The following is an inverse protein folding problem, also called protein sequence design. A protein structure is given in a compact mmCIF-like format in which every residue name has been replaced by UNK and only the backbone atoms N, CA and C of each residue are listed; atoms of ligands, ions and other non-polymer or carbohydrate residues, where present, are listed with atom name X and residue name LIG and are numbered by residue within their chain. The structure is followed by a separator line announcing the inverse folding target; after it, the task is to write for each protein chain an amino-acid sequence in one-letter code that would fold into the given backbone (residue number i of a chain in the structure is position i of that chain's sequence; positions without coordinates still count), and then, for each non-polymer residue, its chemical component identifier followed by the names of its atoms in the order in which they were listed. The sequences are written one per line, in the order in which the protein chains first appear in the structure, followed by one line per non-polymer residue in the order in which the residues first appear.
data_IF_967845375432
#
_entry.id   IF_967845375432
#
_cell.length_a   1.000
_cell.length_b   1.000
_cell.length_c   1.000
_cell.angle_alpha   90.00
_cell.angle_beta   90.00
_cell.angle_gamma   90.00
#
_symmetry.space_group_name_H-M   'P 1'
#
loop_
_entity.id
_entity.type
_entity.pdbx_description
1 polymer ?
#
# COMPACT_ATOMS: atom_id res chain seq x y z
N UNK A 1 -28.18 -78.36 -31.13
CA UNK A 1 -27.50 -77.13 -31.88
C UNK A 1 -27.77 -75.86 -30.80
N UNK A 2 -29.14 -75.53 -30.77
CA UNK A 2 -29.94 -73.79 -30.36
C UNK A 2 -29.86 -74.17 -28.89
N UNK A 3 -29.80 -75.27 -28.16
CA UNK A 3 -29.64 -75.13 -26.60
C UNK A 3 -27.96 -75.03 -26.22
N UNK A 4 -27.23 -75.59 -26.97
CA UNK A 4 -26.00 -75.33 -26.56
C UNK A 4 -25.54 -73.71 -27.05
N UNK A 5 -25.93 -73.50 -27.94
CA UNK A 5 -25.58 -71.59 -27.95
C UNK A 5 -26.33 -70.96 -27.23
N UNK A 6 -27.73 -71.11 -26.34
CA UNK A 6 -28.11 -70.47 -25.56
C UNK A 6 -27.53 -70.41 -24.20
N UNK A 7 -27.01 -71.35 -23.91
CA UNK A 7 -26.41 -72.04 -22.76
C UNK A 7 -24.90 -71.16 -22.79
N UNK A 8 -24.35 -70.94 -23.65
CA UNK A 8 -23.15 -70.55 -24.09
C UNK A 8 -23.43 -69.18 -24.19
N UNK A 9 -24.72 -68.13 -24.26
CA UNK A 9 -24.66 -67.31 -24.38
C UNK A 9 -25.41 -66.49 -22.99
N UNK A 10 -26.09 -67.48 -22.24
CA UNK A 10 -26.46 -67.50 -20.80
C UNK A 10 -25.14 -66.74 -19.92
N UNK A 11 -24.43 -68.50 -20.08
CA UNK A 11 -22.65 -67.98 -19.47
C UNK A 11 -21.98 -66.73 -19.65
N UNK A 12 -21.96 -66.32 -21.02
CA UNK A 12 -21.18 -65.20 -21.22
C UNK A 12 -22.20 -63.87 -20.31
N UNK A 13 -23.54 -63.75 -20.67
CA UNK A 13 -23.86 -62.58 -19.71
C UNK A 13 -24.06 -62.70 -18.07
N UNK A 14 -24.31 -64.05 -17.57
CA UNK A 14 -23.99 -64.27 -16.05
C UNK A 14 -22.79 -63.69 -16.08
N UNK A 15 -21.37 -64.26 -16.30
CA UNK A 15 -19.74 -63.51 -15.94
C UNK A 15 -19.60 -62.20 -16.45
N UNK A 16 -20.73 -61.32 -17.15
CA UNK A 16 -20.42 -60.35 -17.65
C UNK A 16 -21.59 -58.84 -16.40
N UNK A 17 -22.15 -60.00 -16.21
CA UNK A 17 -23.10 -59.20 -14.89
C UNK A 17 -22.34 -59.09 -13.34
N UNK A 18 -21.84 -60.61 -13.42
CA UNK A 18 -20.80 -60.82 -11.95
C UNK A 18 -19.32 -59.83 -12.15
N UNK A 19 -18.89 -59.59 -13.48
CA UNK A 19 -18.23 -58.37 -13.18
C UNK A 19 -18.00 -56.93 -12.93
N UNK A 20 -19.20 -56.68 -14.01
CA UNK A 20 -19.93 -55.36 -13.68
C UNK A 20 -20.16 -55.42 -11.59
N UNK A 21 -20.59 -56.64 -11.54
CA UNK A 21 -21.43 -55.76 -9.91
C UNK A 21 -20.15 -55.74 -8.99
N UNK A 22 -19.14 -57.04 -9.10
CA UNK A 22 -17.81 -56.50 -8.83
C UNK A 22 -17.13 -55.28 -9.00
N UNK A 23 -17.18 -54.66 -10.40
CA UNK A 23 -16.21 -53.70 -10.54
C UNK A 23 -17.31 -52.53 -10.25
N UNK A 24 -18.31 -52.86 -10.04
CA UNK A 24 -19.34 -51.49 -9.37
C UNK A 24 -19.35 -51.18 -7.80
N UNK A 25 -19.37 -52.32 -6.96
CA UNK A 25 -18.55 -52.85 -5.21
C UNK A 25 -17.50 -52.28 -5.43
N UNK A 26 -16.46 -52.57 -6.04
CA UNK A 26 -15.00 -51.88 -6.05
C UNK A 26 -14.90 -50.12 -6.18
N UNK A 27 -15.48 -49.66 -7.49
CA UNK A 27 -16.25 -48.27 -7.73
C UNK A 27 -16.65 -47.91 -6.44
N UNK A 28 -17.43 -48.09 -5.60
CA UNK A 28 -17.83 -47.67 -4.89
C UNK A 28 -17.51 -47.42 -3.09
N UNK A 29 -16.52 -48.75 -3.11
CA UNK A 29 -15.49 -48.39 -1.99
C UNK A 29 -13.94 -47.32 -2.58
N UNK A 30 -14.00 -47.54 -3.43
CA UNK A 30 -13.01 -46.15 -4.40
C UNK A 30 -13.69 -44.91 -3.68
N UNK A 31 -14.84 -44.79 -4.15
CA UNK A 31 -16.10 -43.13 -4.00
C UNK A 31 -15.62 -43.11 -2.73
N UNK A 32 -16.05 -44.01 -1.76
CA UNK A 32 -15.89 -43.75 -0.30
C UNK A 32 -14.80 -43.34 0.47
N UNK A 33 -13.66 -43.80 -0.35
CA UNK A 33 -12.58 -43.58 0.67
C UNK A 33 -11.88 -42.05 0.35
N UNK A 34 -11.84 -41.92 -0.74
CA UNK A 34 -11.77 -40.64 -1.37
C UNK A 34 -12.78 -39.57 -1.08
N UNK A 35 -14.09 -39.61 -1.03
CA UNK A 35 -14.49 -39.02 -0.17
C UNK A 35 -14.61 -38.62 1.23
N UNK A 36 -13.53 -39.77 2.11
CA UNK A 36 -13.36 -39.46 3.74
C UNK A 36 -11.97 -39.09 3.16
N UNK A 37 -11.08 -39.02 2.67
CA UNK A 37 -9.59 -38.33 2.40
C UNK A 37 -9.90 -37.03 2.13
N UNK A 38 -10.89 -36.85 0.95
CA UNK A 38 -11.05 -35.36 1.02
C UNK A 38 -11.94 -34.80 2.21
N UNK A 39 -12.96 -35.07 2.76
CA UNK A 39 -13.48 -34.72 4.23
C UNK A 39 -12.15 -34.20 5.41
N UNK A 40 -11.42 -35.44 5.51
CA UNK A 40 -9.92 -35.07 6.22
C UNK A 40 -9.46 -33.85 5.84
N UNK A 41 -8.96 -34.05 4.34
CA UNK A 41 -8.19 -33.19 3.73
C UNK A 41 -8.97 -31.51 4.05
N UNK A 42 -10.44 -31.70 4.22
CA UNK A 42 -10.91 -29.96 4.39
C UNK A 42 -10.72 -29.91 5.99
N UNK A 43 -10.90 -31.05 6.84
CA UNK A 43 -10.52 -30.42 8.46
C UNK A 43 -9.73 -30.13 8.27
N UNK A 44 -8.03 -30.63 8.42
CA UNK A 44 -7.22 -30.17 8.43
C UNK A 44 -6.67 -28.83 8.18
N UNK A 45 -6.95 -28.93 7.09
CA UNK A 45 -6.56 -27.32 6.41
C UNK A 45 -7.99 -26.25 6.75
N UNK A 46 -9.06 -26.34 7.57
CA UNK A 46 -10.00 -25.53 7.93
C UNK A 46 -10.48 -25.17 6.47
N UNK A 47 -10.53 -26.03 5.69
CA UNK A 47 -11.41 -25.96 4.33
C UNK A 47 -13.05 -25.80 4.56
N UNK A 48 -14.12 -24.85 4.71
CA UNK A 48 -15.45 -24.59 4.51
C UNK A 48 -15.69 -24.80 3.16
N UNK A 49 -15.09 -23.60 2.69
CA UNK A 49 -15.46 -23.56 0.82
C UNK A 49 -14.50 -23.22 0.53
N UNK A 50 -13.97 -24.20 -0.40
CA UNK A 50 -12.24 -23.67 -0.90
C UNK A 50 -12.47 -22.74 -2.16
N UNK A 51 -13.73 -22.35 -2.87
CA UNK A 51 -13.98 -21.36 -3.96
C UNK A 51 -14.06 -20.21 -3.22
N UNK A 52 -14.52 -20.40 -2.09
CA UNK A 52 -15.04 -18.55 -0.81
C UNK A 52 -13.65 -18.26 -0.36
N UNK A 53 -12.77 -19.45 0.15
CA UNK A 53 -11.37 -18.88 0.53
C UNK A 53 -10.09 -18.45 -0.11
N UNK A 54 -10.01 -19.26 -1.43
CA UNK A 54 -9.97 -18.76 -3.04
C UNK A 54 -10.14 -16.67 -2.94
N UNK A 55 -11.75 -17.01 -3.35
CA UNK A 55 -12.08 -15.39 -3.48
C UNK A 55 -11.43 -14.57 -2.44
N UNK A 56 -11.72 -14.97 -1.18
CA UNK A 56 -10.67 -14.10 0.34
C UNK A 56 -9.99 -13.67 0.04
N UNK A 57 -8.90 -14.97 0.16
CA UNK A 57 -7.32 -14.16 -0.27
C UNK A 57 -6.61 -13.78 -1.62
N UNK A 58 -7.31 -13.83 -2.50
CA UNK A 58 -7.26 -13.04 -3.61
C UNK A 58 -7.69 -11.30 -3.80
N UNK A 59 -8.83 -11.05 -2.77
CA UNK A 59 -9.28 -9.69 -2.90
C UNK A 59 -8.30 -9.11 -2.05
N UNK A 60 -8.17 -10.01 -1.02
CA UNK A 60 -6.97 -9.25 0.10
C UNK A 60 -5.78 -9.38 -0.77
N UNK A 61 -5.43 -10.18 -1.35
CA UNK A 61 -4.28 -9.71 -2.25
C UNK A 61 -4.22 -8.26 -3.56
N UNK A 62 -5.85 -8.58 -3.79
CA UNK A 62 -5.74 -7.02 -4.98
C UNK A 62 -5.91 -5.98 -4.13
N UNK A 63 -6.02 -5.72 -2.51
CA UNK A 63 -6.77 -4.63 -1.42
C UNK A 63 -5.10 -4.40 -1.69
N UNK A 64 -4.00 -5.60 -0.69
CA UNK A 64 -2.58 -5.08 -0.45
C UNK A 64 -1.87 -4.38 -1.62
N UNK A 65 -2.21 -4.82 -3.07
CA UNK A 65 -1.39 -4.72 -4.27
C UNK A 65 -1.79 -2.95 -4.42
N UNK A 66 -3.22 -2.60 -4.03
CA UNK A 66 -4.08 -1.61 -4.46
C UNK A 66 -2.95 -0.40 -3.39
N UNK A 67 -2.90 -0.68 -1.75
CA UNK A 67 -2.84 -0.21 -1.05
C UNK A 67 -1.33 -0.01 -1.29
N UNK A 68 -0.54 -0.57 -1.72
CA UNK A 68 0.99 -0.75 -1.86
C UNK A 68 1.32 0.52 -3.10
N UNK A 69 0.43 0.04 -4.39
CA UNK A 69 0.85 0.88 -5.20
C UNK A 69 0.68 2.61 -5.23
N UNK A 70 -0.47 2.75 -4.27
CA UNK A 70 -1.43 3.92 -3.63
C UNK A 70 -0.17 4.87 -3.09
N UNK A 71 0.29 3.79 -1.91
CA UNK A 71 1.59 4.32 -0.86
C UNK A 71 2.96 4.57 -2.17
N UNK A 72 3.53 3.61 -2.67
CA UNK A 72 4.46 4.05 -3.74
C UNK A 72 4.57 4.74 -4.83
N UNK A 73 3.27 5.30 -4.84
CA UNK A 73 3.26 6.64 -5.85
C UNK A 73 3.38 7.80 -5.18
N UNK A 74 2.89 7.78 -3.75
CA UNK A 74 3.20 8.96 -2.78
C UNK A 74 4.75 9.19 -2.44
N UNK A 75 5.15 7.89 -1.74
CA UNK A 75 6.77 8.04 -2.06
C UNK A 75 7.38 8.49 -3.21
N UNK A 76 6.87 8.14 -4.16
CA UNK A 76 8.00 8.68 -5.47
C UNK A 76 7.90 9.87 -5.28
N UNK A 77 6.82 10.84 -5.09
CA UNK A 77 6.13 12.36 -5.46
C UNK A 77 6.65 12.49 -3.93
N UNK A 78 6.90 12.30 -2.95
CA UNK A 78 7.40 12.93 -1.61
C UNK A 78 9.05 13.46 -1.55
N UNK A 79 9.45 11.68 -2.05
CA UNK A 79 10.85 11.79 -2.32
C UNK A 79 11.19 12.80 -3.49
N UNK A 80 11.06 12.80 -4.45
CA UNK A 80 11.38 13.97 -5.54
C UNK A 80 11.40 15.56 -4.85
N UNK A 81 9.98 15.83 -4.63
CA UNK A 81 10.07 16.96 -3.52
C UNK A 81 11.23 17.28 -2.72
N UNK A 82 11.04 16.45 -2.04
CA UNK A 82 12.25 16.39 -0.86
C UNK A 82 13.62 16.49 -1.07
N UNK A 83 14.32 15.81 -2.10
CA UNK A 83 15.15 16.09 -3.22
C UNK A 83 16.05 17.31 -4.09
N UNK A 84 14.55 17.86 -4.66
CA UNK A 84 14.38 19.19 -5.00
C UNK A 84 14.44 20.77 -3.82
N UNK A 85 14.08 20.11 -2.91
CA UNK A 85 14.04 21.10 -1.92
C UNK A 85 15.57 20.98 -1.53
N UNK A 86 16.05 19.73 -1.21
CA UNK A 86 17.65 19.91 -0.52
C UNK A 86 18.86 20.41 -1.38
N UNK A 87 18.26 20.16 -2.93
CA UNK A 87 18.66 20.80 -3.62
C UNK A 87 19.00 22.24 -4.15
N UNK A 88 18.06 22.39 -4.20
CA UNK A 88 17.49 24.18 -4.50
C UNK A 88 18.21 24.92 -3.10
N UNK A 89 17.81 24.15 -2.00
CA UNK A 89 18.92 24.42 -0.89
C UNK A 89 20.33 24.59 -0.59
N UNK A 90 20.86 23.30 -0.94
CA UNK A 90 22.21 23.05 -1.09
C UNK A 90 22.87 24.28 -2.24
N UNK A 91 22.13 24.22 -3.12
CA UNK A 91 22.80 26.04 -4.34
C UNK A 91 22.66 27.06 -4.15
N UNK A 92 21.46 27.73 -3.33
CA UNK A 92 21.25 29.28 -2.93
C UNK A 92 21.36 29.38 -1.11
N UNK A 93 21.75 28.35 -0.59
CA UNK A 93 21.71 28.17 1.04
C UNK A 93 20.55 29.09 1.53
N UNK A 94 19.02 29.08 0.88
CA UNK A 94 18.27 29.86 0.84
C UNK A 94 16.92 28.98 0.97
N UNK A 95 16.13 28.70 2.49
CA UNK A 95 15.36 28.07 2.30
C UNK A 95 13.95 28.60 1.62
N UNK A 96 13.62 30.01 1.86
CA UNK A 96 13.28 31.19 0.91
C UNK A 96 12.91 30.94 -0.51
N UNK A 97 13.81 30.50 -1.14
CA UNK A 97 13.60 30.36 -2.25
C UNK A 97 13.35 28.58 -2.89
N UNK A 98 12.73 28.14 -2.22
CA UNK A 98 12.55 26.54 -2.78
C UNK A 98 11.10 26.76 -2.47
N UNK A 99 10.71 26.83 -4.04
CA UNK A 99 9.07 26.58 -4.52
C UNK A 99 8.24 26.10 -3.20
N UNK A 100 7.87 25.16 -2.77
CA UNK A 100 7.03 24.67 -1.80
C UNK A 100 6.92 26.08 -0.86
N UNK A 101 8.20 26.42 -0.15
CA UNK A 101 8.63 27.41 1.12
C UNK A 101 8.07 28.87 0.16
N UNK A 102 8.30 29.55 -1.16
CA UNK A 102 7.90 30.47 -1.76
C UNK A 102 6.18 30.43 -1.85
N UNK A 103 5.96 29.61 -2.01
CA UNK A 103 4.26 29.49 -2.53
C UNK A 103 3.45 29.64 -0.78
N UNK A 104 3.86 29.09 -0.32
CA UNK A 104 3.55 28.86 1.32
C UNK A 104 2.78 30.14 1.61
N UNK A 105 1.20 29.97 2.07
CA UNK A 105 0.41 30.73 2.25
C UNK A 105 1.05 32.20 3.71
N UNK A 106 1.59 31.16 4.83
CA UNK A 106 2.12 31.98 5.71
C UNK A 106 3.25 32.30 5.64
N UNK A 107 4.49 32.34 4.87
CA UNK A 107 5.37 32.51 4.27
C UNK A 107 5.32 33.86 3.51
N UNK A 108 4.24 34.28 2.73
CA UNK A 108 3.68 34.89 1.80
C UNK A 108 3.52 36.04 2.54
N UNK A 109 2.41 35.68 3.65
CA UNK A 109 1.98 36.34 4.78
C UNK A 109 3.16 37.70 5.60
N UNK A 110 4.00 36.46 6.34
CA UNK A 110 5.02 37.55 6.78
C UNK A 110 5.85 38.71 6.01
N UNK A 111 6.18 37.61 4.54
CA UNK A 111 6.54 38.78 3.69
C UNK A 111 6.11 40.23 3.55
N UNK A 112 4.61 40.01 2.73
CA UNK A 112 4.20 41.11 3.15
C UNK A 112 3.86 42.04 3.75
N UNK A 113 3.88 41.60 5.60
CA UNK A 113 3.79 42.16 6.67
C UNK A 113 5.38 42.68 6.79
N UNK A 114 6.57 42.23 6.47
CA UNK A 114 8.17 42.70 6.45
C UNK A 114 7.97 43.83 5.33
N UNK A 115 7.66 43.59 4.23
CA UNK A 115 7.60 44.54 3.33
C UNK A 115 7.02 46.09 3.53
N UNK A 116 5.62 46.11 4.34
CA UNK A 116 5.20 46.60 4.74
C UNK A 116 5.64 47.76 6.12
N UNK A 117 6.33 47.34 6.86
CA UNK A 117 6.90 47.52 7.85
C UNK A 117 8.26 48.10 7.39
N UNK A 118 9.05 47.70 6.59
CA UNK A 118 10.05 48.22 6.11
C UNK A 118 9.87 49.33 5.48
N UNK A 119 8.79 49.62 5.06
CA UNK A 119 8.34 50.87 3.83
C UNK A 119 7.81 51.95 4.82
N UNK A 120 7.36 51.20 6.18
CA UNK A 120 6.45 52.17 7.42
C UNK A 120 8.31 52.78 7.77
N UNK A 121 9.13 51.90 8.13
CA UNK A 121 10.70 52.46 8.57
C UNK A 121 11.08 53.68 7.75
N UNK A 122 11.40 52.86 6.61
CA UNK A 122 11.61 54.65 5.53
C UNK A 122 10.99 55.63 5.70
N UNK A 123 9.92 55.82 6.11
CA UNK A 123 9.16 56.78 6.33
C UNK A 123 9.60 57.54 7.20
N UNK A 124 9.13 56.98 8.41
CA UNK A 124 10.00 56.74 9.67
C UNK A 124 11.30 57.75 9.84
N UNK A 125 11.82 57.13 8.85
CA UNK A 125 13.90 58.05 8.82
C UNK A 125 13.48 59.08 7.83
N UNK A 126 12.34 59.69 6.81
CA UNK A 126 12.70 60.74 6.79
C UNK A 126 12.03 61.82 7.19
N UNK A 127 11.36 61.47 9.02
CA UNK A 127 10.96 62.37 9.82
C UNK A 127 12.11 62.45 11.22
N UNK A 128 12.80 61.71 11.41
CA UNK A 128 13.28 61.50 13.05
C UNK A 128 14.64 60.46 12.51
N UNK A 129 15.16 61.02 13.63
CA UNK A 129 16.58 59.98 13.99
C UNK A 129 17.05 58.97 13.93
N UNK A 130 17.55 58.26 13.75
CA UNK A 130 18.08 56.57 14.02
C UNK A 130 17.53 56.34 15.55
N UNK A 131 17.96 56.99 16.58
CA UNK A 131 17.81 56.86 18.24
C UNK A 131 16.26 56.87 18.76
N UNK A 132 15.07 57.08 17.91
CA UNK A 132 13.74 58.01 18.08
C UNK A 132 12.85 56.52 18.16
N UNK A 133 12.16 56.58 19.40
CA UNK A 133 11.42 55.55 19.90
C UNK A 133 10.82 54.90 19.28
N UNK A 134 9.55 55.74 17.98
CA UNK A 134 9.28 55.16 16.82
C UNK A 134 9.80 54.39 15.64
N UNK A 135 11.43 54.59 16.03
CA UNK A 135 12.49 54.13 15.01
C UNK A 135 12.91 52.77 15.56
N UNK A 136 13.11 52.66 16.71
CA UNK A 136 13.74 51.83 17.31
C UNK A 136 12.83 50.54 17.69
N UNK A 137 11.12 50.74 17.62
CA UNK A 137 10.08 50.13 17.90
C UNK A 137 9.93 49.44 16.70
N UNK A 138 9.83 50.41 15.40
CA UNK A 138 9.58 49.64 13.96
C UNK A 138 11.15 48.87 13.89
N UNK A 139 12.17 48.95 14.16
CA UNK A 139 12.88 47.88 13.80
C UNK A 139 13.13 46.80 14.87
N UNK A 140 12.72 46.86 15.96
CA UNK A 140 12.31 45.71 16.69
C UNK A 140 11.26 44.63 16.11
N UNK A 141 10.09 45.85 15.73
CA UNK A 141 9.03 44.33 14.85
C UNK A 141 9.83 44.00 13.49
N UNK A 142 10.51 44.70 13.06
CA UNK A 142 11.44 44.21 11.56
C UNK A 142 12.17 42.99 11.98
N UNK A 143 12.64 43.06 12.94
CA UNK A 143 13.80 41.76 13.69
C UNK A 143 13.12 40.80 13.64
N UNK A 144 12.18 40.77 14.36
CA UNK A 144 11.13 39.59 14.19
C UNK A 144 10.19 39.18 13.46
N UNK A 145 9.85 39.92 12.83
CA UNK A 145 9.22 39.75 11.75
C UNK A 145 10.13 38.41 10.85
N UNK A 146 11.77 39.31 10.58
CA UNK A 146 12.79 38.20 10.11
C UNK A 146 13.49 36.96 10.91
N UNK A 147 13.03 36.83 11.89
CA UNK A 147 13.34 35.38 12.76
C UNK A 147 12.27 34.72 12.53
N UNK A 148 10.59 35.35 12.77
CA UNK A 148 9.44 34.64 12.44
C UNK A 148 9.54 33.95 11.12
N UNK A 149 10.02 34.70 9.70
CA UNK A 149 10.09 34.21 8.71
C UNK A 149 11.27 33.26 8.25
N UNK A 150 12.20 33.36 8.71
CA UNK A 150 13.27 32.16 8.38
C UNK A 150 12.70 30.55 9.49
N UNK A 151 11.94 31.30 10.23
CA UNK A 151 11.72 30.10 11.69
C UNK A 151 10.41 28.96 10.63
N UNK A 152 9.60 29.80 10.04
CA UNK A 152 8.67 29.47 9.24
C UNK A 152 8.87 28.56 7.98
N UNK A 153 9.43 29.41 7.25
CA UNK A 153 10.85 28.56 6.32
C UNK A 153 11.30 27.38 6.33
N UNK A 154 12.11 27.17 7.28
CA UNK A 154 12.96 26.33 7.76
C UNK A 154 11.99 24.86 8.45
N UNK A 155 10.50 25.57 9.14
CA UNK A 155 9.81 24.81 9.45
C UNK A 155 8.99 23.85 8.09
N UNK A 156 9.06 24.32 7.12
CA UNK A 156 8.22 23.96 5.91
C UNK A 156 9.49 22.58 5.36
N UNK A 157 10.97 23.33 4.94
CA UNK A 157 12.01 22.54 4.57
C UNK A 157 11.66 21.29 5.20
N UNK A 158 11.80 21.42 7.14
CA UNK A 158 11.94 19.92 7.54
C UNK A 158 10.71 19.59 7.55
N UNK A 159 9.22 19.83 6.94
CA UNK A 159 8.29 19.21 7.22
C UNK A 159 8.41 18.47 5.65
N UNK A 160 8.65 19.26 4.52
CA UNK A 160 8.99 18.47 2.90
C UNK A 160 9.63 17.11 3.19
N UNK A 161 11.00 17.16 4.26
CA UNK A 161 11.82 16.19 4.27
C UNK A 161 11.00 15.10 5.05
N UNK A 162 10.14 15.32 5.98
CA UNK A 162 9.59 14.74 7.19
C UNK A 162 8.57 13.85 6.45
N UNK A 163 8.00 14.25 5.51
CA UNK A 163 6.75 13.81 4.70
C UNK A 163 7.28 12.99 3.52
N UNK A 164 8.48 12.44 3.35
CA UNK A 164 9.11 11.51 2.61
C UNK A 164 9.37 10.78 3.03
N UNK A 165 10.21 10.90 4.51
CA UNK A 165 10.00 9.54 5.69
C UNK A 165 9.37 9.00 5.72
N UNK A 166 8.31 9.73 6.41
CA UNK A 166 6.69 9.38 6.23
C UNK A 166 6.23 8.21 5.50
N UNK A 167 5.89 8.89 3.96
CA UNK A 167 5.50 7.97 3.00
C UNK A 167 6.36 7.16 2.58
N UNK A 168 8.08 7.04 2.56
CA UNK A 168 8.81 5.76 2.70
C UNK A 168 8.79 4.74 3.56
N UNK A 169 8.37 5.28 4.23
CA UNK A 169 8.23 4.31 5.60
C UNK A 169 6.79 3.56 5.34
N UNK A 170 5.59 4.69 5.25
CA UNK A 170 4.59 3.36 5.20
C UNK A 170 4.41 3.22 3.38
N UNK A 171 4.97 3.41 2.56
CA UNK A 171 5.48 2.00 1.33
C UNK A 171 5.92 0.91 2.03
N UNK A 172 7.10 1.06 2.36
CA UNK A 172 8.12 -0.32 3.24
C UNK A 172 7.22 -1.35 3.51
N UNK A 173 6.51 -0.71 4.64
CA UNK A 173 5.08 -1.12 5.71
C UNK A 173 4.07 -2.16 4.64
N UNK A 174 3.83 -1.46 3.90
CA UNK A 174 2.83 -2.03 2.84
C UNK A 174 3.36 -3.35 1.97
N UNK A 175 4.64 -2.79 1.41
CA UNK A 175 5.37 -4.03 0.80
C UNK A 175 5.25 -5.21 1.45
N UNK A 176 5.76 -5.04 2.99
CA UNK A 176 5.68 -6.30 4.57
C UNK A 176 4.03 -7.05 3.72
N UNK A 177 3.04 -6.16 4.33
CA UNK A 177 1.89 -7.05 4.02
C UNK A 177 1.68 -7.69 2.66
N UNK A 178 2.29 -7.05 1.36
CA UNK A 178 1.77 -7.36 0.17
C UNK A 178 2.49 -8.57 -0.25
N UNK A 179 4.06 -8.50 0.09
CA UNK A 179 4.78 -10.17 0.52
C UNK A 179 4.17 -11.29 1.33
N UNK A 180 3.33 -10.82 2.32
CA UNK A 180 2.38 -11.80 3.09
C UNK A 180 0.91 -12.14 2.30
N UNK A 181 0.65 -11.29 1.57
CA UNK A 181 -0.73 -11.83 0.98
C UNK A 181 -0.35 -12.68 -0.03
N UNK A 182 0.96 -12.53 -0.89
CA UNK A 182 1.24 -13.06 -2.13
C UNK A 182 1.20 -14.64 -0.98
N UNK A 183 2.40 -15.07 -0.07
CA UNK A 183 2.56 -16.33 0.30
C UNK A 183 1.22 -16.75 0.51
N UNK A 184 0.35 -16.06 1.20
CA UNK A 184 -0.91 -16.63 1.84
C UNK A 184 -1.55 -17.18 0.20
N UNK A 185 -1.77 -16.56 -0.77
CA UNK A 185 -2.49 -16.45 -1.66
C UNK A 185 -1.55 -17.95 -2.49
N UNK A 186 -0.59 -18.31 -2.66
CA UNK A 186 0.15 -19.29 -3.00
C UNK A 186 0.35 -20.43 -2.29
N UNK A 187 0.16 -20.39 -0.52
CA UNK A 187 -0.14 -21.69 -0.11
C UNK A 187 -1.56 -22.01 -0.62
N UNK A 188 -2.99 -20.81 -0.82
CA UNK A 188 -4.36 -21.20 -0.87
C UNK A 188 -3.79 -22.13 -2.11
N UNK A 189 -3.40 -21.73 -3.40
CA UNK A 189 -3.68 -22.11 -4.82
C UNK A 189 -2.70 -24.04 -4.31
N UNK A 190 -2.00 -24.03 -3.57
CA UNK A 190 -1.16 -25.39 -3.57
C UNK A 190 -2.06 -26.09 -2.54
N UNK A 191 -3.00 -25.91 -1.92
CA UNK A 191 -4.10 -26.49 -1.47
C UNK A 191 -5.03 -26.74 -2.18
N UNK A 192 -5.75 -25.88 -3.18
CA UNK A 192 -6.26 -26.21 -4.11
C UNK A 192 -6.25 -27.48 -4.83
N UNK A 193 -4.84 -27.34 -5.55
CA UNK A 193 -4.30 -28.35 -5.69
C UNK A 193 -4.42 -29.73 -5.91
N UNK A 194 -4.15 -29.85 -4.41
CA UNK A 194 -3.94 -30.93 -3.41
C UNK A 194 -5.81 -31.61 -3.51
N UNK A 195 -6.61 -30.41 -3.16
CA UNK A 195 -7.50 -30.77 -3.03
C UNK A 195 -8.56 -31.73 -4.18
N UNK A 196 -7.91 -30.86 -5.30
CA UNK A 196 -8.60 -31.54 -6.47
C UNK A 196 -7.73 -32.91 -6.88
N UNK A 197 -6.58 -33.29 -6.47
CA UNK A 197 -5.93 -34.25 -6.91
C UNK A 197 -6.97 -35.44 -6.25
N UNK A 198 -7.22 -35.35 -4.97
CA UNK A 198 -7.92 -36.25 -4.47
C UNK A 198 -9.51 -37.04 -5.23
#
# INVERSE_FOLDING_TARGET
FLEQDNNRKHGKLTNAVDFLQTEAANLSDKVRDNFGALLTYKMENDIISLEESQNVTLQALIQAQTDYDTAHSREVSAVAAAEEAARVFEETGNYGTIPDVATDTEVRKIRGDLALAEAELAELLKRYLDKHPKVIEKRGKIESLKEGLANSERRIFDSILNQAKLAAATALSLQGVLVIRKSEQQGMNQKSIQYYAL
#
